data_IF_658477631768
#
_entry.id   IF_658477631768
#
_cell.length_a   1.000
_cell.length_b   1.000
_cell.length_c   1.000
_cell.angle_alpha   90.00
_cell.angle_beta   90.00
_cell.angle_gamma   90.00
#
_symmetry.space_group_name_H-M   'P 1'
#
loop_
_entity.id
_entity.type
_entity.pdbx_description
1 polymer ?
#
# COMPACT_ATOMS: atom_id res chain seq x y z
N UNK A 1 -1.01 -13.00 16.43
CA UNK A 1 -1.72 -12.79 15.31
C UNK A 1 -2.94 -11.15 15.68
N UNK A 2 -4.22 -11.45 16.53
CA UNK A 2 -4.49 -10.30 17.08
C UNK A 2 -4.22 -9.25 17.61
N UNK A 3 -3.52 -8.99 18.05
CA UNK A 3 -2.80 -7.35 18.73
C UNK A 3 -1.83 -6.59 17.39
N UNK A 4 -1.47 -7.96 16.70
CA UNK A 4 -0.69 -7.13 15.30
C UNK A 4 -1.87 -7.10 14.17
N UNK A 5 -3.18 -7.59 14.19
CA UNK A 5 -4.30 -7.29 13.25
C UNK A 5 -4.69 -5.67 13.59
N UNK A 6 -4.76 -5.20 14.69
CA UNK A 6 -5.11 -3.75 15.13
C UNK A 6 -4.12 -2.97 14.72
N UNK A 7 -3.27 -2.70 14.53
CA UNK A 7 -2.15 -1.40 13.68
C UNK A 7 -2.53 -1.69 11.95
N UNK A 8 -2.37 -3.28 11.53
CA UNK A 8 -2.80 -3.56 10.30
C UNK A 8 -3.64 -2.28 9.83
N UNK A 9 -5.04 -2.66 10.66
CA UNK A 9 -6.20 -2.64 10.11
C UNK A 9 -6.61 -1.11 10.51
N UNK A 10 -6.24 -0.63 11.24
CA UNK A 10 -5.85 1.10 11.04
C UNK A 10 -5.58 1.60 9.72
N UNK A 11 -4.23 1.15 9.82
CA UNK A 11 -2.98 1.58 8.76
C UNK A 11 -3.80 1.40 7.47
N UNK A 12 -4.16 0.12 6.93
CA UNK A 12 -5.10 0.22 5.70
C UNK A 12 -6.51 0.84 5.39
N UNK A 13 -7.43 0.77 6.50
CA UNK A 13 -8.32 1.24 6.47
C UNK A 13 -8.04 3.18 6.61
N UNK A 14 -7.30 3.64 6.90
CA UNK A 14 -6.54 4.67 6.98
C UNK A 14 -6.15 5.34 5.57
N UNK A 15 -4.80 4.47 4.95
CA UNK A 15 -4.30 4.77 4.21
C UNK A 15 -5.22 4.80 2.80
N UNK A 16 -6.26 4.35 2.19
CA UNK A 16 -6.36 4.20 1.12
C UNK A 16 -7.59 5.65 0.70
N UNK A 17 -8.26 6.16 1.99
CA UNK A 17 -8.93 6.97 1.53
C UNK A 17 -7.91 8.78 2.15
N UNK A 18 -6.58 7.96 2.59
CA UNK A 18 -5.83 9.53 2.20
C UNK A 18 -4.91 9.47 1.21
N UNK A 19 -4.70 8.54 0.02
CA UNK A 19 -4.01 8.46 -0.69
C UNK A 19 -4.60 9.24 -2.14
N UNK A 20 -6.31 8.61 -1.81
CA UNK A 20 -7.39 9.53 -2.68
C UNK A 20 -7.55 10.91 -3.03
N UNK A 21 -7.60 11.13 -1.34
CA UNK A 21 -7.31 12.60 -0.78
C UNK A 21 -6.08 13.04 -1.67
N UNK A 22 -5.14 12.76 -0.70
CA UNK A 22 -3.51 13.39 -1.78
C UNK A 22 -3.56 13.56 -3.04
N UNK A 23 -3.75 12.31 -3.84
CA UNK A 23 -4.11 11.88 -5.58
C UNK A 23 -4.95 13.57 -5.71
N UNK A 24 -5.95 13.42 -5.19
CA UNK A 24 -7.58 14.31 -5.71
C UNK A 24 -6.94 15.58 -5.82
N UNK A 25 -6.01 16.22 -4.55
CA UNK A 25 -5.36 17.27 -3.99
C UNK A 25 -4.20 18.36 -4.71
N UNK A 26 -3.77 16.60 -5.67
CA UNK A 26 -2.66 17.11 -6.37
C UNK A 26 -2.70 17.21 -7.82
N UNK A 27 -4.22 16.91 -7.70
CA UNK A 27 -4.59 16.81 -9.40
C UNK A 27 -5.25 18.30 -10.05
N UNK A 28 -5.38 18.32 -11.13
CA UNK A 28 -6.41 19.86 -11.92
C UNK A 28 -7.28 18.87 -11.45
N UNK A 29 -8.63 20.03 -12.05
CA UNK A 29 -9.68 19.38 -11.90
C UNK A 29 -10.28 18.75 -13.10
N UNK A 30 -9.36 18.50 -14.32
CA UNK A 30 -9.95 18.29 -15.37
C UNK A 30 -9.29 16.43 -15.25
N UNK A 31 -8.34 16.16 -14.79
CA UNK A 31 -7.50 15.18 -14.66
C UNK A 31 -7.83 14.18 -13.19
N UNK A 32 -8.58 14.89 -12.16
CA UNK A 32 -8.87 14.07 -11.08
C UNK A 32 -9.47 12.56 -11.56
N UNK A 33 -9.97 12.17 -12.35
CA UNK A 33 -10.80 10.88 -13.25
C UNK A 33 -9.71 10.26 -13.43
N UNK A 34 -8.57 10.96 -14.41
CA UNK A 34 -7.40 9.76 -15.04
C UNK A 34 -6.31 9.10 -13.62
N UNK A 35 -5.89 10.48 -12.82
CA UNK A 35 -5.13 10.03 -11.76
C UNK A 35 -5.54 9.28 -10.80
N UNK A 36 -6.70 9.62 -10.68
CA UNK A 36 -7.52 8.24 -9.51
C UNK A 36 -7.61 6.84 -10.25
N UNK A 37 -8.32 6.63 -11.35
CA UNK A 37 -8.26 5.75 -12.30
C UNK A 37 -6.72 4.75 -12.44
N UNK A 38 -5.71 5.56 -12.42
CA UNK A 38 -4.51 5.16 -12.64
C UNK A 38 -3.82 4.66 -10.90
N UNK A 39 -4.29 5.31 -10.34
CA UNK A 39 -4.25 4.76 -8.74
C UNK A 39 -4.83 3.70 -8.35
N UNK A 40 -6.40 3.34 -8.61
CA UNK A 40 -6.74 1.97 -9.02
C UNK A 40 -6.40 1.28 -9.73
N UNK A 41 -6.05 1.36 -11.05
CA UNK A 41 -5.21 0.38 -11.53
C UNK A 41 -4.01 -0.13 -10.91
N UNK A 42 -2.83 0.63 -10.49
CA UNK A 42 -1.97 0.16 -9.69
C UNK A 42 -2.61 -0.81 -8.30
N UNK A 43 -3.60 -0.02 -7.40
CA UNK A 43 -4.20 -0.84 -6.74
C UNK A 43 -4.52 -2.40 -6.68
N UNK A 44 -5.54 -2.49 -7.76
CA UNK A 44 -5.79 -3.57 -8.55
C UNK A 44 -4.62 -4.28 -8.90
N UNK A 45 -3.81 -4.38 -9.59
CA UNK A 45 -2.20 -4.79 -9.93
C UNK A 45 -1.43 -5.56 -9.01
N UNK A 46 -1.66 -4.73 -7.51
CA UNK A 46 -1.07 -4.89 -5.98
C UNK A 46 -2.23 -5.75 -5.67
N UNK A 47 -3.12 -6.03 -5.89
CA UNK A 47 -4.28 -7.03 -5.13
C UNK A 47 -4.00 -8.76 -5.82
N UNK A 48 -3.56 -8.30 -7.29
CA UNK A 48 -3.12 -10.03 -8.44
C UNK A 48 -2.26 -10.23 -8.39
N UNK A 49 -0.70 -9.64 -7.79
CA UNK A 49 0.48 -9.56 -7.75
C UNK A 49 0.66 -10.12 -6.23
N UNK A 50 0.08 -9.63 -5.20
CA UNK A 50 0.48 -9.99 -3.77
C UNK A 50 0.10 -11.56 -3.81
N UNK A 51 -0.84 -12.16 -3.78
CA UNK A 51 -0.96 -13.53 -2.90
C UNK A 51 -0.08 -14.28 -4.23
N UNK A 52 0.56 -14.04 -5.40
CA UNK A 52 1.49 -14.95 -5.85
C UNK A 52 2.86 -14.40 -5.34
N UNK A 53 3.07 -13.25 -5.41
CA UNK A 53 4.45 -12.90 -4.19
C UNK A 53 4.72 -13.38 -2.63
N UNK A 54 3.53 -13.05 -1.98
CA UNK A 54 3.40 -13.71 -0.73
C UNK A 54 3.15 -14.86 -0.62
N UNK A 55 2.49 -15.77 -1.17
CA UNK A 55 2.42 -16.68 -1.44
C UNK A 55 3.61 -18.01 -1.73
N UNK A 56 4.20 -17.56 -2.10
CA UNK A 56 5.76 -17.98 -3.05
C UNK A 56 6.49 -18.03 -1.61
N UNK A 57 6.63 -16.64 -1.37
CA UNK A 57 7.62 -16.74 -0.09
C UNK A 57 7.39 -17.53 0.98
N UNK A 58 6.11 -17.69 1.39
CA UNK A 58 5.24 -18.24 2.49
C UNK A 58 5.98 -20.10 2.04
N UNK A 59 5.43 -20.21 0.84
CA UNK A 59 6.05 -21.88 0.34
C UNK A 59 7.32 -22.08 0.79
N UNK A 60 8.82 -20.70 -0.04
CA UNK A 60 10.27 -21.22 0.51
C UNK A 60 10.36 -21.02 1.41
N UNK A 61 9.64 -19.76 2.64
CA UNK A 61 10.64 -19.62 3.67
C UNK A 61 9.63 -19.82 4.84
N UNK A 62 8.29 -20.02 4.81
CA UNK A 62 7.58 -20.51 5.91
C UNK A 62 6.99 -19.14 6.27
N UNK A 63 5.99 -19.26 7.54
CA UNK A 63 4.97 -18.26 7.85
C UNK A 63 5.67 -16.72 8.14
N UNK A 64 6.34 -16.59 8.76
CA UNK A 64 7.04 -15.36 9.43
C UNK A 64 6.99 -14.47 8.14
N UNK A 65 8.17 -14.79 6.67
CA UNK A 65 8.93 -14.16 6.12
C UNK A 65 7.91 -13.25 4.90
N UNK A 66 6.69 -13.52 5.07
CA UNK A 66 5.71 -12.91 4.49
C UNK A 66 5.02 -11.64 4.71
N UNK A 67 5.26 -11.75 6.26
CA UNK A 67 4.76 -10.22 7.26
C UNK A 67 6.27 -9.56 7.42
N UNK A 68 7.60 -10.39 7.65
CA UNK A 68 8.82 -9.31 7.81
C UNK A 68 8.97 -8.60 6.02
N UNK A 69 9.14 -9.15 5.61
CA UNK A 69 8.90 -8.82 3.87
C UNK A 69 7.61 -7.92 3.92
N UNK A 70 6.68 -7.86 3.97
CA UNK A 70 5.59 -6.83 4.08
C UNK A 70 5.50 -5.42 5.03
N UNK A 71 6.50 -5.83 6.19
CA UNK A 71 6.26 -4.99 7.17
C UNK A 71 7.71 -4.22 6.57
N UNK A 72 8.43 -4.52 6.08
CA UNK A 72 10.32 -4.43 5.74
C UNK A 72 9.79 -3.46 4.93
N UNK A 73 8.55 -3.23 3.42
CA UNK A 73 8.60 -2.64 2.28
C UNK A 73 7.93 -1.03 2.95
N UNK A 74 6.21 -1.37 3.94
CA UNK A 74 5.89 -0.40 4.60
C UNK A 74 7.14 0.38 5.34
N UNK A 75 7.84 -0.19 5.90
CA UNK A 75 8.57 0.88 6.76
C UNK A 75 9.69 1.28 5.82
N UNK A 76 10.46 0.88 4.32
CA UNK A 76 11.18 1.65 3.63
C UNK A 76 9.82 2.84 3.17
N UNK A 77 8.34 2.45 2.72
CA UNK A 77 7.85 3.43 2.60
C UNK A 77 7.69 4.58 3.22
N UNK A 78 7.41 4.05 4.47
CA UNK A 78 7.18 5.00 5.59
C UNK A 78 8.79 6.38 5.61
N UNK A 79 9.49 5.64 5.40
CA UNK A 79 10.54 6.67 5.77
C UNK A 79 10.63 7.17 4.37
N UNK A 80 10.29 6.83 2.87
CA UNK A 80 10.69 7.59 2.27
C UNK A 80 9.55 8.55 1.40
N UNK A 81 8.42 7.92 1.64
CA UNK A 81 7.26 8.84 1.41
C UNK A 81 7.14 10.24 1.73
N UNK A 82 7.26 10.65 3.16
CA UNK A 82 7.67 12.07 3.46
C UNK A 82 8.67 12.72 2.72
N UNK A 83 9.63 12.16 1.92
CA UNK A 83 10.57 13.05 1.27
C UNK A 83 10.44 13.41 0.51
N UNK A 84 9.74 12.32 -0.71
CA UNK A 84 8.96 12.50 -1.74
C UNK A 84 7.71 13.24 -1.98
N UNK A 85 6.63 13.51 -0.88
CA UNK A 85 5.53 13.95 -1.17
C UNK A 85 5.82 15.20 0.01
N UNK A 86 6.82 16.01 -0.38
CA UNK A 86 6.88 17.24 0.21
C UNK A 86 6.50 18.12 -0.41
N UNK A 87 5.60 18.65 -0.15
CA UNK A 87 4.64 20.05 -0.70
C UNK A 87 5.78 21.20 -1.07
#
# INVERSE_FOLDING_TARGET
LLAASIPAAIGGGTLHPAINSLVSKASDKSEVGGNLGLSAAAYSAANAIAPLFYGSLFQWFGAPIPFLAGGTILLVLFLFAPRVIKN
#
